data_IF_548971135970
#
_entry.id   IF_548971135970
#
_cell.length_a   1.000
_cell.length_b   1.000
_cell.length_c   1.000
_cell.angle_alpha   90.00
_cell.angle_beta   90.00
_cell.angle_gamma   90.00
#
_symmetry.space_group_name_H-M   'P 1'
#
loop_
_entity.id
_entity.type
_entity.pdbx_description
1 polymer ?
#
# COMPACT_ATOMS: atom_id res chain seq x y z
N UNK A 1 11.63 -3.51 -2.58
CA UNK A 1 13.13 -3.24 -3.58
C UNK A 1 13.39 -4.75 -4.19
N UNK A 2 12.53 -5.73 -3.48
CA UNK A 2 13.27 -7.20 -3.87
C UNK A 2 14.64 -8.05 -3.45
N UNK A 3 15.23 -7.08 -2.28
CA UNK A 3 16.18 -7.58 -2.00
C UNK A 3 16.18 -8.82 -0.97
N UNK A 4 16.80 -10.20 -1.63
CA UNK A 4 16.92 -10.98 -0.93
C UNK A 4 17.58 -11.52 0.42
N UNK A 5 16.98 -12.15 1.44
CA UNK A 5 17.53 -12.26 2.64
C UNK A 5 18.96 -13.03 2.35
N UNK A 6 19.89 -13.31 4.00
CA UNK A 6 20.90 -13.97 3.90
C UNK A 6 22.32 -12.68 3.25
N UNK A 7 22.08 -11.79 3.18
CA UNK A 7 22.91 -10.70 3.27
C UNK A 7 24.38 -11.03 4.20
N UNK A 8 24.35 -11.81 5.18
CA UNK A 8 25.44 -11.93 6.39
C UNK A 8 25.76 -10.43 6.77
N UNK A 9 27.15 -10.59 7.02
CA UNK A 9 27.64 -9.11 7.53
C UNK A 9 27.90 -8.20 6.43
N UNK A 10 27.20 -8.03 5.50
CA UNK A 10 27.18 -7.13 4.21
C UNK A 10 26.47 -5.73 4.76
N UNK A 11 27.20 -4.57 4.86
CA UNK A 11 26.76 -3.22 4.55
C UNK A 11 25.52 -3.23 3.88
N UNK A 12 24.84 -2.07 4.27
CA UNK A 12 23.18 -1.70 3.46
C UNK A 12 23.85 -1.53 1.91
N UNK A 13 24.51 -0.50 1.62
CA UNK A 13 25.69 -0.36 0.01
C UNK A 13 25.99 -1.02 -0.32
N UNK A 14 26.07 -2.82 0.56
CA UNK A 14 26.61 -3.52 -0.58
C UNK A 14 25.71 -4.02 -1.24
N UNK A 15 24.45 -4.35 -0.06
CA UNK A 15 23.71 -5.58 -0.38
C UNK A 15 22.90 -4.52 -1.37
N UNK A 16 22.67 -3.22 -1.39
CA UNK A 16 21.89 -2.77 -2.28
C UNK A 16 22.19 -2.55 -3.71
N UNK A 17 24.23 -2.72 -4.52
CA UNK A 17 24.79 -2.83 -5.21
C UNK A 17 24.83 -3.81 -5.84
N UNK A 18 24.85 -5.09 -4.79
CA UNK A 18 24.84 -6.69 -5.14
C UNK A 18 23.06 -7.07 -5.92
N UNK A 19 22.20 -6.26 -5.28
CA UNK A 19 20.62 -6.60 -6.10
C UNK A 19 20.31 -5.38 -6.92
N UNK A 20 21.53 -4.21 -7.83
CA UNK A 20 20.94 -3.36 -8.31
C UNK A 20 20.48 -2.45 -8.03
N UNK A 21 19.81 -2.20 -6.56
CA UNK A 21 19.10 -0.82 -6.41
C UNK A 21 20.34 0.11 -5.63
N UNK A 22 19.16 1.36 -6.33
CA UNK A 22 19.79 2.67 -5.56
C UNK A 22 19.95 2.87 -3.99
N UNK A 23 20.86 3.17 -3.67
CA UNK A 23 21.44 3.05 -2.42
C UNK A 23 20.45 4.41 -1.39
N UNK A 24 20.76 5.75 -1.82
CA UNK A 24 20.24 6.68 -1.52
C UNK A 24 18.76 6.63 -1.35
N UNK A 25 17.91 5.89 -2.68
CA UNK A 25 16.29 6.04 -2.53
C UNK A 25 15.97 4.59 -1.81
N UNK A 26 16.93 3.81 -1.65
CA UNK A 26 16.54 2.97 -0.59
C UNK A 26 16.45 3.39 0.98
N UNK A 27 17.41 4.16 1.39
CA UNK A 27 17.94 4.65 2.58
C UNK A 27 16.57 5.75 2.80
N UNK A 28 16.13 7.00 1.74
CA UNK A 28 15.02 7.56 2.06
C UNK A 28 14.05 7.09 2.10
N UNK A 29 13.87 5.54 1.50
CA UNK A 29 12.53 5.17 1.62
C UNK A 29 12.44 4.51 3.22
N UNK A 30 13.70 3.66 3.51
CA UNK A 30 13.51 3.35 5.09
C UNK A 30 13.08 4.18 5.75
N UNK A 31 14.02 5.50 5.72
CA UNK A 31 14.09 6.35 6.73
C UNK A 31 12.57 6.65 6.98
N UNK A 32 11.89 7.43 5.82
CA UNK A 32 10.39 7.33 5.95
C UNK A 32 9.53 6.68 6.10
N UNK A 33 9.37 5.20 5.83
CA UNK A 33 8.82 4.45 6.95
C UNK A 33 8.61 4.52 8.56
N UNK A 34 10.40 4.79 8.31
CA UNK A 34 10.71 4.40 9.72
C UNK A 34 10.16 5.30 10.80
N UNK A 35 10.06 6.75 9.91
CA UNK A 35 9.85 8.11 10.44
C UNK A 35 8.42 8.60 10.96
N UNK A 36 8.11 9.18 11.94
CA UNK A 36 6.54 9.97 11.89
C UNK A 36 6.13 11.09 10.84
N UNK A 37 7.34 11.06 9.72
CA UNK A 37 7.27 11.78 8.89
C UNK A 37 6.20 11.33 7.82
N UNK A 38 5.23 12.31 7.27
CA UNK A 38 4.53 12.18 6.31
C UNK A 38 4.50 12.50 4.73
N UNK A 39 5.79 13.28 4.74
CA UNK A 39 5.94 13.52 2.99
C UNK A 39 7.76 13.70 3.17
N UNK A 40 7.99 13.08 2.07
CA UNK A 40 9.48 13.80 1.26
C UNK A 40 9.73 15.22 1.65
N UNK A 41 11.04 15.86 1.89
CA UNK A 41 11.17 17.55 1.51
C UNK A 41 11.63 17.67 0.42
N UNK A 42 11.42 18.66 -0.29
CA UNK A 42 11.63 19.00 -1.97
C UNK A 42 13.03 18.98 -2.53
N UNK A 43 13.81 19.28 -1.46
CA UNK A 43 14.86 18.85 -1.52
C UNK A 43 15.73 17.56 -1.43
N UNK A 44 14.71 16.41 -0.84
CA UNK A 44 15.22 15.19 -0.84
C UNK A 44 14.99 14.34 -2.42
N UNK A 45 13.37 15.01 -3.07
CA UNK A 45 12.96 14.20 -4.34
C UNK A 45 13.97 14.47 -5.36
N UNK A 46 14.73 15.19 -6.00
CA UNK A 46 15.45 15.47 -6.81
C UNK A 46 17.21 13.92 -6.85
N UNK A 47 17.00 13.61 -5.65
CA UNK A 47 17.94 12.64 -5.33
C UNK A 47 17.67 11.24 -5.81
N UNK A 48 16.35 10.87 -5.80
CA UNK A 48 15.90 9.51 -5.57
C UNK A 48 15.91 9.22 -7.11
N UNK A 49 16.13 8.24 -7.50
CA UNK A 49 16.14 7.09 -8.69
C UNK A 49 14.59 7.09 -8.68
N UNK A 50 13.69 7.47 -9.53
CA UNK A 50 12.56 6.63 -9.94
C UNK A 50 12.23 5.79 -10.52
N UNK A 51 13.27 4.90 -11.42
CA UNK A 51 12.77 3.72 -11.62
C UNK A 51 13.49 2.75 -10.28
N UNK A 52 13.91 2.81 -9.50
CA UNK A 52 14.22 2.07 -7.69
C UNK A 52 12.88 2.15 -7.58
N UNK A 53 12.56 3.36 -7.37
CA UNK A 53 11.56 3.75 -6.86
C UNK A 53 9.76 3.52 -7.17
N UNK A 54 10.08 2.94 -8.56
CA UNK A 54 8.57 2.18 -9.40
C UNK A 54 8.96 1.04 -9.00
N UNK A 55 10.06 0.42 -8.52
CA UNK A 55 10.23 -1.03 -8.86
C UNK A 55 9.64 -1.56 -7.32
N UNK A 56 10.53 -0.74 -6.55
CA UNK A 56 9.72 -0.55 -4.98
C UNK A 56 8.57 -0.89 -4.85
N UNK A 57 7.54 0.32 -5.63
CA UNK A 57 5.92 0.73 -5.16
C UNK A 57 5.71 -0.52 -6.00
N UNK A 58 5.70 -1.24 -7.23
CA UNK A 58 5.29 -2.48 -7.39
C UNK A 58 5.79 -3.49 -6.40
N UNK A 59 6.77 -3.74 -5.56
CA UNK A 59 7.08 -4.96 -5.34
C UNK A 59 6.40 -4.48 -4.01
N UNK A 60 5.76 -3.33 -3.04
CA UNK A 60 5.24 -2.77 -2.31
C UNK A 60 3.42 -3.34 -2.71
N UNK A 61 3.12 -2.86 -4.03
CA UNK A 61 1.51 -3.55 -4.29
C UNK A 61 1.44 -5.13 -3.97
N UNK A 62 2.24 -5.61 -4.33
CA UNK A 62 1.91 -7.28 -4.43
C UNK A 62 2.30 -7.55 -3.07
N UNK A 63 3.04 -7.04 -2.13
CA UNK A 63 3.36 -7.45 -0.76
C UNK A 63 1.57 -7.05 0.14
N UNK A 64 1.20 -6.01 0.09
CA UNK A 64 0.00 -5.68 -0.06
C UNK A 64 -1.27 -6.58 -0.52
N UNK A 65 -0.90 -6.54 -1.71
CA UNK A 65 -2.62 -7.48 -2.02
C UNK A 65 -2.38 -8.70 -1.86
N UNK A 66 -1.34 -9.35 -1.71
CA UNK A 66 -0.93 -11.18 -1.73
C UNK A 66 -1.18 -11.54 -0.50
N UNK A 67 -0.46 -10.46 0.54
CA UNK A 67 -0.27 -10.75 2.02
C UNK A 67 -1.01 -9.78 2.86
N UNK A 68 -0.60 -8.48 2.73
CA UNK A 68 -1.51 -7.69 4.07
C UNK A 68 -2.87 -8.00 3.98
N UNK A 69 -3.52 -7.51 2.92
CA UNK A 69 -4.93 -7.76 2.60
C UNK A 69 -5.80 -8.97 2.76
N UNK A 70 -5.41 -10.35 2.38
CA UNK A 70 -5.32 -11.64 2.96
C UNK A 70 -5.59 -11.93 4.37
N UNK A 71 -4.44 -11.19 5.20
CA UNK A 71 -4.09 -11.42 6.49
C UNK A 71 -4.89 -10.59 7.43
N UNK A 72 -5.04 -9.30 7.03
CA UNK A 72 -6.54 -8.71 7.73
C UNK A 72 -7.39 -9.14 7.41
N UNK A 73 -7.86 -9.88 6.35
CA UNK A 73 -9.45 -10.47 6.24
C UNK A 73 -9.29 -11.68 7.29
N UNK A 74 -8.66 -12.39 7.47
CA UNK A 74 -8.80 -13.79 8.32
C UNK A 74 -8.60 -13.20 9.63
N UNK A 75 -7.54 -12.00 10.31
CA UNK A 75 -8.21 -11.28 11.73
C UNK A 75 -9.25 -10.35 11.29
N UNK A 76 -9.74 -9.79 10.85
CA UNK A 76 -11.22 -9.18 11.00
C UNK A 76 -12.36 -10.84 11.05
N UNK A 77 -12.08 -11.32 10.28
CA UNK A 77 -13.38 -12.79 10.77
C UNK A 77 -12.81 -13.15 12.01
N UNK A 78 -11.60 -13.41 12.35
CA UNK A 78 -11.56 -14.17 14.11
C UNK A 78 -11.95 -12.79 14.74
N UNK A 79 -11.75 -11.75 14.94
CA UNK A 79 -12.30 -10.59 16.30
C UNK A 79 -13.51 -10.34 15.79
N UNK A 80 -14.43 -10.51 14.67
CA UNK A 80 -15.80 -10.11 14.40
C UNK A 80 -16.80 -11.58 14.88
N UNK A 81 -15.90 -12.65 15.38
CA UNK A 81 -16.30 -14.26 15.36
C UNK A 81 -17.80 -14.79 14.57
N UNK A 82 -17.75 -14.22 13.50
CA UNK A 82 -18.77 -14.74 12.51
C UNK A 82 -19.67 -16.35 12.84
N UNK A 83 -20.86 -15.68 13.39
CA UNK A 83 -21.60 -16.98 13.60
C UNK A 83 -22.72 -16.92 12.51
N UNK A 84 -23.17 -17.96 11.64
CA UNK A 84 -24.18 -17.43 11.12
C UNK A 84 -25.07 -16.55 10.85
N UNK A 85 -25.08 -16.42 11.69
CA UNK A 85 -26.54 -14.78 12.36
C UNK A 85 -26.54 -13.86 12.29
N UNK A 86 -24.68 -13.26 12.68
CA UNK A 86 -24.54 -11.65 12.65
C UNK A 86 -24.47 -11.13 11.37
N UNK A 87 -26.42 -10.78 10.55
CA UNK A 87 -26.08 -9.94 9.83
C UNK A 87 -24.87 -8.58 9.68
N UNK A 88 -24.34 -8.15 10.55
CA UNK A 88 -23.80 -6.99 11.07
C UNK A 88 -22.43 -7.40 10.18
N UNK A 89 -21.50 -8.52 11.09
CA UNK A 89 -20.47 -9.46 10.53
C UNK A 89 -20.34 -9.50 9.17
N UNK A 90 -21.52 -9.80 8.65
CA UNK A 90 -21.70 -10.39 7.16
C UNK A 90 -21.24 -9.14 6.47
N UNK A 91 -22.17 -8.05 6.57
CA UNK A 91 -22.24 -6.87 6.13
C UNK A 91 -20.88 -6.14 6.08
N UNK A 92 -20.01 -6.14 7.18
CA UNK A 92 -18.94 -5.66 7.40
C UNK A 92 -17.75 -6.20 6.30
N UNK A 93 -17.53 -7.65 6.22
CA UNK A 93 -16.71 -8.52 5.72
C UNK A 93 -16.86 -8.14 3.78
N UNK A 94 -18.15 -8.17 3.70
CA UNK A 94 -18.44 -7.78 2.31
C UNK A 94 -18.28 -6.75 1.84
N UNK A 95 -18.40 -5.40 2.77
CA UNK A 95 -17.52 -4.38 2.81
C UNK A 95 -16.18 -4.18 2.59
N UNK A 96 -15.60 -5.22 3.16
CA UNK A 96 -14.09 -5.28 3.32
C UNK A 96 -13.50 -5.52 1.70
N UNK A 97 -14.04 -7.05 1.51
CA UNK A 97 -14.05 -7.52 0.23
C UNK A 97 -14.47 -6.49 -1.14
N UNK A 98 -15.36 -5.41 -1.17
CA UNK A 98 -15.46 -5.03 -2.03
C UNK A 98 -14.23 -3.60 -2.09
N UNK A 99 -13.85 -3.07 -0.75
CA UNK A 99 -12.73 -2.46 -0.86
C UNK A 99 -11.55 -3.01 -1.26
N UNK A 100 -11.16 -4.08 -0.77
CA UNK A 100 -10.01 -4.95 -1.04
C UNK A 100 -9.69 -5.00 -2.84
N UNK A 101 -10.91 -5.37 -3.72
CA UNK A 101 -11.41 -4.96 -4.90
C UNK A 101 -11.14 -3.87 -5.58
N UNK A 102 -11.66 -2.70 -4.84
CA UNK A 102 -10.65 -1.33 -5.60
C UNK A 102 -9.64 -0.65 -5.11
N UNK A 103 -9.22 -1.11 -4.14
CA UNK A 103 -7.70 -1.30 -3.93
C UNK A 103 -6.79 -1.78 -4.95
N UNK A 104 -7.37 -3.27 -5.11
CA UNK A 104 -6.57 -3.98 -6.75
C UNK A 104 -6.87 -2.79 -7.65
N UNK A 105 -8.14 -2.92 -7.92
CA UNK A 105 -8.05 -1.75 -9.47
C UNK A 105 -7.37 -1.04 -9.42
N UNK A 106 -7.06 -0.28 -8.63
CA UNK A 106 -6.43 1.20 -8.01
C UNK A 106 -4.66 0.74 -8.33
N UNK A 107 -4.02 -0.17 -7.76
CA UNK A 107 -3.05 -0.46 -7.74
C UNK A 107 -2.70 -1.02 -9.23
N UNK A 108 -3.30 -1.90 -9.50
CA UNK A 108 -3.44 -2.20 -11.58
C UNK A 108 -3.30 -1.22 -11.92
N UNK A 109 -4.09 0.11 -11.86
CA UNK A 109 -4.23 0.92 -13.02
C UNK A 109 -2.74 1.42 -12.72
N UNK A 110 -2.34 1.92 -11.76
CA UNK A 110 -1.09 2.30 -11.31
C UNK A 110 0.26 1.09 -11.93
N UNK A 111 0.19 0.40 -11.84
CA UNK A 111 1.00 -0.43 -12.21
C UNK A 111 1.25 -0.17 -13.84
N UNK A 112 -0.08 -0.41 -14.59
CA UNK A 112 -0.19 -0.05 -15.83
C UNK A 112 -0.23 1.29 -16.69
N UNK A 113 -0.77 2.07 -16.41
CA UNK A 113 -1.10 3.65 -16.85
C UNK A 113 0.03 4.41 -16.49
N UNK A 114 0.01 4.62 -15.36
CA UNK A 114 0.98 5.55 -14.25
C UNK A 114 2.30 5.10 -14.36
N UNK A 115 2.96 3.95 -14.04
CA UNK A 115 4.00 3.74 -14.26
C UNK A 115 4.42 4.04 -15.65
N UNK A 116 4.00 3.22 -16.99
CA UNK A 116 4.25 3.02 -17.94
C UNK A 116 4.08 4.63 -18.61
N UNK A 117 3.96 5.55 -17.98
CA UNK A 117 3.78 6.97 -18.70
C UNK A 117 4.91 7.91 -18.04
N UNK A 118 5.06 7.27 -16.65
CA UNK A 118 6.14 7.95 -16.16
C UNK A 118 7.74 7.59 -16.85
N UNK A 119 7.70 6.12 -17.04
CA UNK A 119 8.90 5.53 -18.15
C UNK A 119 8.79 6.66 -18.98
N UNK A 120 7.72 6.78 -19.89
CA UNK A 120 7.77 7.44 -21.08
C UNK A 120 8.68 8.84 -21.02
N UNK A 121 7.81 9.53 -19.81
CA UNK A 121 8.09 10.35 -19.47
C UNK A 121 10.07 10.96 -19.40
N UNK A 122 10.64 9.64 -18.98
CA UNK A 122 11.70 9.30 -18.20
C UNK A 122 12.50 9.54 -19.93
N UNK A 123 12.08 8.39 -20.42
CA UNK A 123 12.89 8.34 -22.02
C UNK A 123 12.51 9.63 -23.16
N UNK A 124 11.99 10.82 -22.59
CA UNK A 124 11.69 11.77 -23.06
C UNK A 124 10.27 12.11 -24.06
N UNK A 125 9.70 10.86 -24.12
CA UNK A 125 7.97 10.88 -24.53
C UNK A 125 6.74 11.43 -24.05
N UNK A 126 6.47 12.30 -24.66
CA UNK A 126 5.46 12.70 -23.97
C UNK A 126 4.18 12.36 -24.19
N UNK A 127 3.23 11.91 -23.71
CA UNK A 127 1.80 11.72 -23.83
C UNK A 127 0.87 12.32 -23.00
N UNK A 128 0.63 13.29 -24.34
CA UNK A 128 -0.64 14.38 -24.05
C UNK A 128 -2.13 13.52 -23.60
N UNK A 129 -2.20 12.31 -23.54
CA UNK A 129 -3.49 12.01 -23.36
C UNK A 129 -3.50 11.42 -21.53
N UNK A 130 -2.24 11.37 -21.20
CA UNK A 130 -2.54 11.18 -19.50
C UNK A 130 -2.56 13.03 -18.81
N UNK A 131 -3.60 12.59 -17.81
CA UNK A 131 -3.50 13.40 -16.82
C UNK A 131 -3.25 13.31 -14.94
N UNK A 132 -1.96 14.15 -14.89
CA UNK A 132 -1.88 13.44 -13.37
C UNK A 132 -2.60 13.86 -12.52
N UNK A 133 -3.49 14.33 -12.41
CA UNK A 133 -4.72 15.22 -11.87
C UNK A 133 -5.26 14.06 -11.16
N UNK A 134 -5.82 13.42 -12.81
CA UNK A 134 -7.13 12.00 -12.58
C UNK A 134 -6.30 11.18 -11.69
N UNK A 135 -4.74 10.89 -11.76
CA UNK A 135 -4.40 10.21 -10.76
C UNK A 135 -4.82 10.42 -9.39
N UNK A 136 -4.38 11.56 -9.10
CA UNK A 136 -4.59 12.40 -7.36
C UNK A 136 -6.33 11.93 -7.10
N UNK A 137 -7.01 11.96 -8.04
CA UNK A 137 -8.27 11.74 -7.44
C UNK A 137 -8.93 10.45 -7.30
N UNK A 138 -7.75 9.55 -7.67
CA UNK A 138 -8.48 8.24 -7.39
C UNK A 138 -8.16 7.89 -5.92
N UNK A 139 -6.28 8.23 -4.91
CA UNK A 139 -6.00 8.12 -4.21
C UNK A 139 -7.14 8.90 -2.89
N UNK A 140 -7.66 9.71 -3.31
CA UNK A 140 -9.02 10.21 -2.18
C UNK A 140 -9.74 9.91 -2.14
N UNK A 141 -10.43 8.63 -3.12
CA UNK A 141 -11.90 7.45 -3.32
C UNK A 141 -11.32 6.85 -2.27
N UNK A 142 -9.78 5.49 -2.09
CA UNK A 142 -9.57 4.91 -1.25
C UNK A 142 -9.79 5.12 0.09
N UNK A 143 -9.01 6.07 0.87
CA UNK A 143 -9.09 7.14 1.59
C UNK A 143 -10.44 7.08 2.37
N UNK A 144 -11.01 7.93 1.42
CA UNK A 144 -12.91 7.99 2.40
C UNK A 144 -12.99 6.39 2.62
N UNK A 145 -12.81 5.17 1.34
CA UNK A 145 -13.62 3.84 1.65
C UNK A 145 -12.78 3.35 2.91
N UNK A 146 -11.43 3.37 3.02
CA UNK A 146 -11.20 3.13 4.26
C UNK A 146 -11.86 3.92 5.39
N UNK A 147 -11.92 4.92 5.85
CA UNK A 147 -12.60 5.79 6.88
C UNK A 147 -13.98 5.41 6.68
N UNK A 148 -14.47 5.00 6.01
CA UNK A 148 -15.91 4.72 5.98
C UNK A 148 -16.35 3.81 6.60
N UNK A 149 -15.15 2.09 5.98
CA UNK A 149 -15.02 1.44 6.48
C UNK A 149 -14.78 1.50 8.53
N UNK A 150 -13.88 2.00 8.55
CA UNK A 150 -13.38 1.88 10.13
C UNK A 150 -14.98 2.73 10.93
N UNK A 151 -15.42 3.43 10.36
CA UNK A 151 -16.15 4.26 10.72
C UNK A 151 -17.69 2.97 10.99
N UNK A 152 -17.91 2.32 10.23
CA UNK A 152 -18.90 1.16 10.13
C UNK A 152 -18.76 -0.13 11.19
N UNK A 153 -17.35 -0.09 11.33
CA UNK A 153 -16.88 -1.26 12.27
C UNK A 153 -17.06 -0.64 14.00
N UNK A 154 -16.25 0.46 13.71
CA UNK A 154 -16.04 1.30 15.09
C UNK A 154 -17.92 1.15 15.67
N UNK A 155 -18.80 1.90 14.61
CA UNK A 155 -20.27 2.76 15.32
C UNK A 155 -21.61 1.48 15.15
N UNK A 156 -20.92 0.49 14.68
CA UNK A 156 -22.37 -0.67 14.55
C UNK A 156 -21.96 -1.90 15.03
N UNK A 157 -20.65 -2.12 15.31
CA UNK A 157 -20.15 -3.90 15.83
C UNK A 157 -19.92 -3.04 17.65
N UNK A 158 -20.89 -3.86 18.08
CA UNK A 158 -21.03 -3.70 19.17
C UNK A 158 -21.09 -5.28 20.25
N UNK A 159 -20.87 -6.24 19.50
CA UNK A 159 -20.46 -7.33 20.49
C UNK A 159 -18.99 -7.59 21.28
N UNK A 160 -19.23 -8.69 22.25
CA UNK A 160 -18.18 -8.15 23.03
C UNK A 160 -17.53 -9.54 22.50
N UNK A 161 -17.14 -8.91 21.20
CA UNK A 161 -15.43 -10.27 20.09
C UNK A 161 -14.27 -9.41 21.45
N UNK A 162 -13.33 -9.59 20.90
CA UNK A 162 -11.87 -9.76 21.43
C UNK A 162 -11.83 -7.89 20.98
N UNK A 163 -12.15 -7.14 21.59
CA UNK A 163 -11.90 -5.87 21.31
C UNK A 163 -10.55 -5.20 20.42
N UNK A 164 -9.50 -6.20 21.80
CA UNK A 164 -8.10 -5.40 21.43
C UNK A 164 -8.40 -5.79 19.99
N UNK A 165 -8.41 -7.34 19.59
CA UNK A 165 -8.07 -7.73 18.01
C UNK A 165 -8.63 -7.26 16.86
N UNK A 166 -9.76 -6.35 17.50
CA UNK A 166 -10.52 -5.69 16.70
C UNK A 166 -9.57 -4.67 16.64
N UNK A 167 -9.24 -3.50 17.19
CA UNK A 167 -8.67 -2.29 17.70
C UNK A 167 -7.12 -2.25 16.66
N UNK A 168 -6.47 -3.86 16.54
CA UNK A 168 -5.05 -4.00 16.03
C UNK A 168 -5.30 -4.36 14.69
N UNK A 169 -6.95 -4.52 14.27
CA UNK A 169 -7.19 -4.75 12.91
C UNK A 169 -7.59 -3.64 12.02
N UNK A 170 -7.74 -2.18 12.55
CA UNK A 170 -8.12 -1.02 12.15
C UNK A 170 -7.20 -0.03 12.16
#
# INVERSE_FOLDING_TARGET
>A
FGISLGFGEKSVKEVCEAENVDCDTFLAVANFISSEQTSFSVEELPKLSIPSLMDYLKNAHTYFLDFVLPMLRRKLIEAIGCSREDNVAFLILKFFDVFVNEVREHMQYENEQVFSYVKALLGGKLNRKFNITMFASHHSKIDERLKELKGIITKYYTESSDNLLLSATL
#
